data_IF_040496222480
#
_entry.id   IF_040496222480
#
_cell.length_a   1.000
_cell.length_b   1.000
_cell.length_c   1.000
_cell.angle_alpha   90.00
_cell.angle_beta   90.00
_cell.angle_gamma   90.00
#
_symmetry.space_group_name_H-M   'P 1'
#
loop_
_entity.id
_entity.type
_entity.pdbx_description
1 polymer ?
#
# COMPACT_ATOMS: atom_id res chain seq x y z
N UNK A 1 0.14 27.98 -6.69
CA UNK A 1 1.61 28.39 -5.95
C UNK A 1 2.17 27.22 -5.93
N UNK A 2 3.29 26.87 -6.98
CA UNK A 2 3.71 25.22 -6.83
C UNK A 2 5.01 25.34 -5.15
N UNK A 3 4.59 24.52 -4.39
CA UNK A 3 5.64 25.08 -3.60
C UNK A 3 6.93 24.39 -3.91
N UNK A 4 8.28 25.07 -3.97
CA UNK A 4 9.38 24.42 -4.03
C UNK A 4 9.70 23.74 -2.96
N UNK A 5 10.05 21.85 -2.90
CA UNK A 5 10.60 21.79 -1.94
C UNK A 5 10.31 20.43 -1.56
N UNK A 6 9.53 19.34 -2.22
CA UNK A 6 9.26 18.54 -2.27
C UNK A 6 9.82 17.11 -2.82
N UNK A 7 11.21 16.99 -2.37
CA UNK A 7 12.14 15.71 -2.81
C UNK A 7 12.06 15.29 -1.60
N UNK A 8 11.64 13.99 -1.61
CA UNK A 8 11.68 12.36 -0.83
C UNK A 8 12.86 11.85 -1.47
N UNK A 9 14.04 12.35 -1.01
CA UNK A 9 14.93 11.71 -1.30
C UNK A 9 15.64 10.62 -0.40
N UNK A 10 15.26 9.17 -1.82
CA UNK A 10 15.92 8.19 -0.76
C UNK A 10 17.75 8.24 -0.92
N UNK A 11 17.75 8.53 0.38
CA UNK A 11 19.69 8.42 0.29
C UNK A 11 19.91 7.15 0.36
N UNK A 12 20.76 6.42 -0.90
CA UNK A 12 21.62 5.57 -0.37
C UNK A 12 22.28 5.41 -1.92
N UNK A 13 23.64 5.89 -2.20
CA UNK A 13 24.56 6.35 -3.04
C UNK A 13 25.48 5.33 -3.42
N UNK A 14 25.85 4.11 -4.77
CA UNK A 14 26.73 2.90 -4.53
C UNK A 14 27.18 3.36 -6.10
N UNK A 15 28.80 3.50 -6.11
CA UNK A 15 29.50 3.43 -7.21
C UNK A 15 29.10 2.55 -7.97
N UNK A 16 29.26 2.56 -9.23
CA UNK A 16 29.67 1.42 -10.32
C UNK A 16 29.90 2.14 -11.70
N UNK A 17 31.34 2.59 -12.22
CA UNK A 17 31.48 2.52 -13.39
C UNK A 17 31.35 1.72 -14.22
N UNK A 18 31.00 1.62 -14.96
CA UNK A 18 32.18 1.30 -16.39
C UNK A 18 31.60 1.78 -18.02
N UNK A 19 32.27 2.32 -18.74
CA UNK A 19 32.03 2.94 -20.24
C UNK A 19 31.18 2.51 -21.45
N UNK A 20 30.92 4.11 -21.75
CA UNK A 20 31.01 4.15 -23.05
C UNK A 20 31.24 2.99 -24.68
N UNK A 21 29.72 2.67 -25.36
CA UNK A 21 29.63 3.11 -26.68
C UNK A 21 29.00 3.90 -27.50
N UNK A 22 29.12 4.20 -28.86
CA UNK A 22 27.98 5.04 -29.50
C UNK A 22 27.57 4.25 -30.75
N UNK A 23 27.36 4.17 -31.23
CA UNK A 23 26.38 3.99 -32.83
C UNK A 23 25.81 4.32 -33.16
N UNK A 24 26.31 5.30 -33.90
CA UNK A 24 25.15 6.42 -35.06
C UNK A 24 24.75 5.26 -36.45
N UNK A 25 23.82 4.61 -36.73
CA UNK A 25 23.16 4.42 -37.96
C UNK A 25 21.92 5.32 -38.82
N UNK A 26 22.06 6.17 -39.72
CA UNK A 26 21.15 6.37 -40.37
C UNK A 26 20.70 5.38 -41.31
N UNK A 27 19.30 5.38 -41.47
CA UNK A 27 18.25 4.58 -42.31
C UNK A 27 17.24 4.97 -43.05
N UNK A 28 17.34 5.90 -43.65
CA UNK A 28 15.67 6.18 -44.35
C UNK A 28 14.87 5.24 -44.57
N UNK A 29 13.58 5.61 -44.82
CA UNK A 29 12.64 4.68 -45.88
C UNK A 29 11.30 5.20 -45.90
N UNK A 30 11.33 5.58 -47.13
CA UNK A 30 10.01 6.18 -47.84
C UNK A 30 9.08 5.06 -47.83
N UNK A 31 7.65 4.90 -47.44
CA UNK A 31 6.89 4.88 -47.95
C UNK A 31 5.09 5.66 -48.21
N UNK A 32 4.92 6.13 -49.38
CA UNK A 32 3.98 6.35 -50.21
C UNK A 32 2.71 6.61 -49.31
N UNK A 33 1.92 7.66 -49.57
CA UNK A 33 0.46 8.01 -49.23
C UNK A 33 -0.30 7.40 -50.52
N UNK A 34 -1.50 6.67 -49.39
CA UNK A 34 -2.43 6.48 -50.25
C UNK A 34 -3.99 6.45 -49.99
N UNK A 35 -4.82 7.66 -50.28
CA UNK A 35 -6.24 8.27 -49.73
C UNK A 35 -7.26 7.24 -50.10
N UNK A 36 -8.04 6.34 -49.36
CA UNK A 36 -9.63 5.81 -49.85
C UNK A 36 -10.78 6.48 -48.93
N UNK A 37 -11.22 6.78 -48.91
CA UNK A 37 -12.37 7.53 -48.77
C UNK A 37 -13.21 6.62 -47.71
N UNK A 38 -14.13 7.41 -46.89
CA UNK A 38 -15.29 7.01 -46.30
C UNK A 38 -16.03 5.64 -46.76
N UNK A 39 -17.05 5.37 -45.10
CA UNK A 39 -17.90 4.70 -45.19
C UNK A 39 -17.92 5.00 -43.60
N UNK A 40 -19.12 5.26 -43.06
CA UNK A 40 -19.89 5.53 -41.68
C UNK A 40 -20.52 3.94 -41.84
N UNK A 41 -20.43 3.58 -40.33
CA UNK A 41 -21.02 2.19 -39.85
C UNK A 41 -21.09 2.58 -38.53
N UNK A 42 -21.69 2.84 -37.60
CA UNK A 42 -22.37 2.66 -36.15
C UNK A 42 -22.54 1.33 -36.02
N UNK A 43 -21.51 0.84 -35.11
CA UNK A 43 -21.47 -0.71 -34.42
C UNK A 43 -21.99 -0.35 -33.67
N UNK A 44 -22.60 -1.62 -32.45
CA UNK A 44 -23.76 -1.11 -31.14
C UNK A 44 -22.91 -1.82 -30.34
N UNK A 45 -22.58 -1.89 -29.00
CA UNK A 45 -21.88 -2.33 -27.52
C UNK A 45 -21.52 -3.65 -27.68
N UNK A 46 -20.16 -4.00 -27.73
CA UNK A 46 -20.14 -5.84 -27.91
C UNK A 46 -19.36 -5.55 -26.12
N UNK A 47 -21.34 -6.29 -25.68
CA UNK A 47 -20.85 -6.91 -24.76
C UNK A 47 -19.99 -8.50 -24.33
N UNK A 48 -19.03 -7.96 -24.19
CA UNK A 48 -17.94 -9.18 -24.37
C UNK A 48 -17.46 -9.67 -22.90
N UNK A 49 -18.13 -10.33 -22.36
CA UNK A 49 -17.47 -11.51 -20.87
C UNK A 49 -16.50 -12.10 -21.91
N UNK A 50 -15.21 -11.78 -21.91
CA UNK A 50 -13.61 -12.42 -21.59
C UNK A 50 -13.65 -13.32 -20.69
N UNK A 51 -13.96 -15.06 -20.82
CA UNK A 51 -14.22 -16.04 -20.18
C UNK A 51 -12.87 -16.80 -20.58
N UNK A 52 -11.38 -16.51 -19.99
CA UNK A 52 -10.70 -17.52 -19.92
C UNK A 52 -10.25 -17.83 -18.67
N UNK A 53 -10.04 -19.28 -18.62
CA UNK A 53 -9.88 -20.05 -17.64
C UNK A 53 -8.62 -20.63 -17.23
N UNK A 54 -8.44 -21.62 -16.29
CA UNK A 54 -7.21 -22.14 -16.35
C UNK A 54 -6.14 -22.67 -17.89
N UNK A 55 -5.00 -22.35 -17.96
CA UNK A 55 -4.83 -23.10 -18.72
C UNK A 55 -4.26 -22.09 -20.03
N UNK A 56 -4.91 -20.80 -20.28
CA UNK A 56 -5.33 -19.78 -20.89
C UNK A 56 -3.96 -19.09 -20.78
N UNK A 57 -3.06 -18.56 -22.08
CA UNK A 57 -2.40 -17.89 -22.11
C UNK A 57 -2.69 -16.49 -22.92
N UNK A 58 -2.10 -15.31 -21.97
CA UNK A 58 -3.41 -13.74 -22.74
C UNK A 58 -1.79 -13.12 -23.56
N UNK A 59 -2.36 -13.59 -24.84
CA UNK A 59 -1.55 -13.31 -26.27
C UNK A 59 -0.73 -11.46 -26.15
N UNK A 60 -1.63 -10.31 -25.53
CA UNK A 60 -1.00 -9.20 -25.50
C UNK A 60 -1.28 -8.84 -24.18
N UNK A 61 -0.16 -8.38 -23.47
CA UNK A 61 -0.31 -7.99 -21.38
C UNK A 61 0.00 -6.61 -21.62
N UNK A 62 -0.75 -5.66 -21.75
CA UNK A 62 -0.64 -4.47 -21.82
C UNK A 62 -0.48 -3.92 -20.19
N UNK A 63 0.84 -2.82 -20.00
CA UNK A 63 0.72 -2.54 -18.74
C UNK A 63 2.06 -3.61 -18.36
N UNK A 64 2.18 -4.72 -19.06
CA UNK A 64 3.36 -5.56 -18.95
C UNK A 64 4.70 -4.75 -18.32
N UNK A 65 5.72 -4.85 -17.29
CA UNK A 65 6.99 -5.10 -17.66
C UNK A 65 8.06 -6.16 -17.69
N UNK A 66 7.43 -7.01 -17.84
CA UNK A 66 8.23 -9.05 -17.64
C UNK A 66 7.23 -9.85 -17.29
N UNK A 67 7.64 -11.09 -17.17
CA UNK A 67 6.87 -12.14 -16.57
C UNK A 67 7.92 -13.25 -16.34
N UNK A 68 8.38 -13.60 -15.17
CA UNK A 68 9.07 -14.87 -15.04
C UNK A 68 8.26 -15.89 -14.70
N UNK A 69 8.33 -16.68 -14.96
CA UNK A 69 7.76 -18.16 -14.92
C UNK A 69 6.93 -18.53 -16.00
N UNK A 70 6.06 -19.79 -15.70
CA UNK A 70 4.77 -19.70 -16.44
C UNK A 70 3.55 -18.43 -17.02
N UNK A 71 3.59 -18.73 -18.17
CA UNK A 71 2.81 -17.64 -19.10
C UNK A 71 1.28 -17.44 -18.73
N UNK A 72 1.27 -19.05 -19.32
CA UNK A 72 -0.43 -19.37 -18.43
C UNK A 72 -1.16 -19.55 -17.13
N UNK A 73 -2.70 -18.99 -17.11
CA UNK A 73 -3.03 -18.55 -16.61
C UNK A 73 -3.33 -20.50 -15.30
N UNK A 74 -3.09 -20.07 -14.16
CA UNK A 74 -3.35 -21.80 -13.14
C UNK A 74 -4.28 -21.23 -12.00
N UNK A 75 -5.10 -21.84 -11.75
CA UNK A 75 -6.43 -21.86 -10.73
C UNK A 75 -5.37 -22.76 -9.15
N UNK A 76 -5.27 -21.80 -8.23
CA UNK A 76 -4.81 -22.93 -7.06
C UNK A 76 -6.00 -22.04 -6.25
N UNK A 77 -6.24 -22.98 -5.19
CA UNK A 77 -6.95 -22.61 -3.90
C UNK A 77 -5.89 -21.27 -3.03
N UNK A 78 -6.60 -20.76 -2.75
CA UNK A 78 -5.87 -19.31 -2.20
C UNK A 78 -6.51 -19.27 -0.57
N UNK A 79 -5.19 -18.91 0.23
CA UNK A 79 -5.99 -18.57 1.62
C UNK A 79 -5.91 -17.02 1.86
N UNK A 80 -6.92 -16.50 2.08
CA UNK A 80 -6.70 -14.74 2.70
C UNK A 80 -5.63 -14.43 2.97
N UNK A 81 -5.27 -13.28 3.28
CA UNK A 81 -4.67 -12.67 3.92
C UNK A 81 -3.98 -11.04 3.45
N UNK A 82 -3.08 -10.36 4.53
CA UNK A 82 -3.04 -8.59 4.59
C UNK A 82 -1.73 -8.56 4.57
N UNK A 83 -1.18 -7.96 3.82
CA UNK A 83 0.42 -7.24 4.07
C UNK A 83 0.61 -6.10 4.45
N UNK A 84 0.64 -5.28 5.48
CA UNK A 84 0.88 -3.76 5.25
C UNK A 84 2.35 -3.81 5.85
N UNK A 85 2.90 -3.31 4.30
CA UNK A 85 4.51 -3.29 4.79
C UNK A 85 5.21 -2.15 4.71
N UNK A 86 6.04 -1.21 5.74
CA UNK A 86 6.60 -0.11 6.14
C UNK A 86 7.64 0.36 4.59
N UNK A 87 7.77 -0.09 4.07
CA UNK A 87 8.93 0.31 2.83
C UNK A 87 10.16 -0.22 3.89
N UNK A 88 11.25 1.00 2.45
CA UNK A 88 12.55 0.19 3.08
C UNK A 88 13.10 -0.82 1.88
N UNK A 89 14.08 -1.60 2.64
CA UNK A 89 14.14 -2.76 2.33
C UNK A 89 12.94 -3.48 2.61
N UNK A 90 12.53 -4.77 1.51
CA UNK A 90 11.67 -5.31 1.60
C UNK A 90 11.92 -6.77 2.65
N UNK A 91 10.45 -7.57 3.07
CA UNK A 91 10.51 -8.10 4.25
C UNK A 91 10.24 -9.59 3.44
N UNK A 92 11.17 -10.36 3.34
CA UNK A 92 11.31 -11.95 2.66
C UNK A 92 10.38 -13.12 3.55
N UNK A 93 10.16 -12.63 5.06
CA UNK A 93 9.50 -13.39 5.74
C UNK A 93 7.78 -13.05 5.33
N UNK A 94 7.51 -12.27 5.35
CA UNK A 94 5.88 -11.44 4.95
C UNK A 94 5.67 -11.86 3.44
N UNK A 95 6.92 -12.05 2.14
CA UNK A 95 6.67 -12.64 0.87
C UNK A 95 6.54 -14.21 0.91
N UNK A 96 7.35 -14.74 1.53
CA UNK A 96 7.02 -15.95 1.86
C UNK A 96 5.43 -16.77 2.38
N UNK A 97 5.63 -16.14 3.10
CA UNK A 97 4.03 -15.66 4.25
C UNK A 97 2.54 -15.51 3.04
N UNK A 98 3.01 -14.38 1.98
CA UNK A 98 2.35 -14.92 0.84
C UNK A 98 2.10 -15.48 0.03
N UNK A 99 3.10 -16.11 -0.76
CA UNK A 99 3.44 -17.25 -1.25
C UNK A 99 2.77 -18.72 -0.74
N UNK A 100 3.19 -19.33 0.17
CA UNK A 100 2.63 -20.16 1.12
C UNK A 100 0.32 -19.84 1.28
N UNK A 101 0.06 -19.00 1.40
CA UNK A 101 -0.91 -18.57 0.66
C UNK A 101 -1.83 -18.14 -0.38
N UNK A 102 -1.02 -18.00 -1.53
CA UNK A 102 -1.21 -18.30 -2.66
C UNK A 102 -1.45 -19.42 -3.02
N UNK A 103 -1.22 -21.02 -2.40
CA UNK A 103 -0.70 -22.14 -2.95
C UNK A 103 0.13 -22.10 -4.41
N UNK A 104 1.40 -20.96 -4.54
CA UNK A 104 2.15 -21.55 -5.37
C UNK A 104 1.43 -21.06 -6.83
N UNK A 105 0.38 -19.74 -7.05
CA UNK A 105 0.07 -19.89 -7.96
C UNK A 105 0.92 -18.42 -9.06
N UNK A 106 -0.17 -17.55 -9.66
CA UNK A 106 0.17 -16.27 -10.55
C UNK A 106 0.44 -15.62 -8.93
N UNK A 107 1.13 -14.84 -9.26
CA UNK A 107 1.72 -13.36 -8.62
C UNK A 107 1.75 -12.50 -9.53
N UNK A 108 0.95 -11.45 -9.17
CA UNK A 108 0.98 -9.92 -9.57
C UNK A 108 1.64 -8.60 -8.97
N UNK A 109 1.87 -7.97 -9.59
CA UNK A 109 2.94 -6.78 -8.88
C UNK A 109 2.45 -5.45 -9.85
N UNK A 110 1.36 -4.77 -8.77
CA UNK A 110 1.13 -3.89 -9.49
C UNK A 110 1.89 -2.16 -9.10
N UNK A 111 1.92 -1.25 -9.77
CA UNK A 111 2.79 0.13 -9.75
C UNK A 111 2.60 0.73 -11.09
N UNK A 112 3.12 2.29 -10.52
CA UNK A 112 2.42 3.06 -11.17
C UNK A 112 3.92 3.86 -11.85
N UNK A 113 5.29 3.75 -11.22
CA UNK A 113 6.86 4.19 -11.73
C UNK A 113 7.45 2.98 -11.59
N UNK A 114 8.52 2.68 -11.99
CA UNK A 114 9.45 2.21 -11.73
C UNK A 114 9.72 0.30 -12.77
N UNK A 115 10.85 -0.41 -12.20
CA UNK A 115 10.85 -1.53 -12.81
C UNK A 115 10.50 -2.87 -12.54
N UNK A 116 10.68 -3.87 -13.17
CA UNK A 116 10.22 -5.24 -12.96
C UNK A 116 11.14 -6.37 -11.88
N UNK A 117 11.48 -5.04 -11.16
CA UNK A 117 12.69 -5.85 -10.50
C UNK A 117 12.11 -7.06 -9.16
N UNK A 118 10.69 -6.84 -8.73
CA UNK A 118 9.95 -7.86 -8.14
C UNK A 118 9.81 -8.95 -8.60
N UNK A 119 9.90 -8.95 -9.74
CA UNK A 119 9.50 -10.10 -10.63
C UNK A 119 10.77 -11.70 -10.13
N UNK A 120 12.21 -11.36 -10.29
CA UNK A 120 13.16 -12.56 -10.23
C UNK A 120 13.51 -12.59 -8.49
N UNK A 121 13.11 -11.57 -7.62
CA UNK A 121 13.23 -11.40 -6.34
C UNK A 121 12.16 -12.29 -5.95
N UNK A 122 10.58 -12.63 -5.93
CA UNK A 122 10.17 -13.18 -5.41
C UNK A 122 9.74 -14.59 -6.29
N UNK A 123 10.37 -14.63 -6.99
CA UNK A 123 10.44 -15.78 -7.99
C UNK A 123 11.80 -16.74 -7.00
N UNK A 124 12.34 -15.93 -6.52
CA UNK A 124 13.14 -16.60 -5.63
C UNK A 124 13.46 -17.08 -4.09
N UNK A 125 11.98 -16.45 -3.95
CA UNK A 125 11.63 -16.71 -1.92
C UNK A 125 10.94 -18.02 -1.90
N UNK A 126 10.17 -18.46 -3.07
CA UNK A 126 9.08 -19.67 -2.94
C UNK A 126 8.91 -20.23 -4.36
N UNK A 127 8.13 -21.51 -4.23
CA UNK A 127 7.60 -21.69 -5.48
C UNK A 127 6.36 -21.10 -6.18
N UNK A 128 6.32 -20.74 -6.81
CA UNK A 128 5.13 -19.86 -7.41
C UNK A 128 5.02 -20.12 -8.89
N UNK A 129 3.75 -20.17 -9.92
CA UNK A 129 4.16 -20.16 -11.37
C UNK A 129 4.16 -19.20 -12.46
N UNK A 130 4.40 -17.66 -11.74
CA UNK A 130 4.60 -16.87 -12.45
C UNK A 130 4.54 -15.81 -11.29
N UNK A 131 5.54 -14.53 -12.21
CA UNK A 131 5.60 -13.53 -11.32
C UNK A 131 5.37 -12.27 -12.76
N UNK A 132 4.57 -11.39 -12.39
CA UNK A 132 4.71 -10.40 -13.43
C UNK A 132 4.18 -9.34 -13.04
N UNK A 133 5.33 -8.25 -13.38
CA UNK A 133 5.00 -6.82 -13.17
C UNK A 133 3.99 -5.86 -13.97
N UNK A 134 2.77 -5.04 -13.89
CA UNK A 134 2.22 -4.78 -14.22
C UNK A 134 2.31 -2.86 -13.52
N UNK A 135 2.79 -2.20 -14.94
CA UNK A 135 3.12 -0.77 -14.50
C UNK A 135 1.52 -0.33 -15.30
N UNK A 136 0.69 0.67 -13.99
CA UNK A 136 -0.62 0.88 -14.26
C UNK A 136 -0.55 2.51 -13.98
N UNK A 137 0.14 3.43 -14.89
CA UNK A 137 0.44 4.57 -14.97
C UNK A 137 -0.41 5.55 -15.45
N UNK A 138 -1.56 5.19 -16.19
CA UNK A 138 -2.64 5.85 -16.61
C UNK A 138 -4.13 5.35 -16.40
N UNK A 139 -5.38 6.15 -16.34
CA UNK A 139 -6.50 5.74 -16.21
C UNK A 139 -6.60 4.75 -17.81
N UNK A 140 -6.07 5.23 -18.99
CA UNK A 140 -6.73 4.14 -20.28
C UNK A 140 -6.18 2.67 -19.57
N UNK A 141 -4.66 2.24 -19.50
CA UNK A 141 -4.52 0.83 -18.89
C UNK A 141 -5.39 0.91 -17.19
N UNK A 142 -5.59 1.65 -16.64
CA UNK A 142 -6.16 1.33 -15.41
C UNK A 142 -7.79 0.58 -16.26
N UNK A 143 -8.61 0.92 -16.83
CA UNK A 143 -9.48 0.25 -17.50
C UNK A 143 -9.38 -0.75 -18.35
N UNK A 144 -8.36 -1.13 -18.71
CA UNK A 144 -8.05 -2.01 -19.90
C UNK A 144 -8.46 -3.03 -19.23
N UNK A 145 -9.23 -3.92 -19.96
CA UNK A 145 -9.79 -5.61 -19.88
C UNK A 145 -8.97 -6.41 -19.44
N UNK A 146 -7.92 -6.28 -20.58
CA UNK A 146 -6.61 -7.14 -20.47
C UNK A 146 -5.92 -6.87 -19.01
N UNK A 147 -5.66 -5.96 -18.87
CA UNK A 147 -5.14 -5.27 -17.08
C UNK A 147 -5.96 -6.18 -16.38
N UNK A 148 -7.40 -5.38 -15.93
CA UNK A 148 -8.25 -6.42 -15.25
C UNK A 148 -8.09 -7.64 -14.69
N UNK A 149 -8.48 -8.26 -15.92
CA UNK A 149 -8.34 -9.99 -16.26
C UNK A 149 -7.16 -10.67 -15.12
N UNK A 150 -5.58 -9.82 -15.99
CA UNK A 150 -4.51 -10.34 -15.09
C UNK A 150 -4.74 -10.71 -13.80
N UNK A 151 -5.10 -9.04 -13.18
CA UNK A 151 -5.34 -8.56 -11.62
C UNK A 151 -6.81 -10.22 -11.14
N UNK A 152 -7.68 -9.98 -11.69
CA UNK A 152 -8.87 -10.92 -11.27
C UNK A 152 -8.25 -11.86 -11.21
N UNK A 153 -7.61 -13.04 -12.09
CA UNK A 153 -6.47 -14.01 -11.91
C UNK A 153 -5.70 -14.62 -11.31
N UNK A 154 -4.78 -13.41 -10.63
CA UNK A 154 -3.83 -13.72 -9.75
C UNK A 154 -4.45 -13.89 -8.31
N UNK A 155 -3.04 -15.10 -8.18
CA UNK A 155 -3.42 -15.84 -6.90
C UNK A 155 -2.52 -15.25 -5.60
N UNK A 156 -1.87 -14.16 -6.14
CA UNK A 156 -1.52 -13.18 -4.99
C UNK A 156 -1.09 -12.08 -5.59
N UNK A 157 -1.03 -10.53 -4.67
CA UNK A 157 -1.63 -9.37 -5.75
C UNK A 157 -0.12 -8.22 -4.40
N UNK A 158 0.44 -7.97 -5.12
CA UNK A 158 1.11 -6.79 -4.38
C UNK A 158 1.30 -5.11 -5.26
N UNK A 159 0.90 -4.20 -4.15
CA UNK A 159 1.23 -3.36 -4.59
C UNK A 159 2.44 -2.52 -4.18
N UNK A 160 3.29 -2.21 -5.09
CA UNK A 160 4.47 -1.80 -4.89
C UNK A 160 4.72 -0.73 -4.08
N UNK A 161 5.63 -0.04 -3.86
CA UNK A 161 5.62 1.86 -3.22
C UNK A 161 5.84 2.35 -4.83
N UNK A 162 5.78 4.18 -4.11
CA UNK A 162 5.99 5.03 -5.59
C UNK A 162 5.28 6.44 -4.26
N UNK A 163 4.37 7.05 -5.41
CA UNK A 163 3.35 7.94 -4.90
C UNK A 163 2.08 7.27 -4.67
N UNK A 164 1.30 7.61 -3.71
CA UNK A 164 0.13 6.93 -3.36
C UNK A 164 -0.92 7.62 -4.00
N UNK A 165 -0.92 9.01 -4.15
CA UNK A 165 -1.29 9.89 -5.17
C UNK A 165 -2.24 9.66 -6.39
N UNK A 166 -0.40 8.95 -7.05
CA UNK A 166 -1.11 8.40 -8.31
C UNK A 166 -2.01 6.98 -8.25
N UNK A 167 -1.86 6.31 -7.42
CA UNK A 167 -2.68 5.51 -7.29
C UNK A 167 -4.14 5.33 -7.36
N UNK A 168 -4.05 6.37 -6.78
CA UNK A 168 -5.52 7.15 -6.44
C UNK A 168 -6.08 7.72 -8.16
N UNK A 169 -5.36 8.52 -8.09
CA UNK A 169 -5.46 9.28 -9.69
C UNK A 169 -5.27 8.26 -10.96
N UNK A 170 -4.75 7.17 -11.05
CA UNK A 170 -5.24 6.22 -12.14
C UNK A 170 -5.51 5.26 -11.60
N UNK A 171 -5.84 4.63 -10.34
CA UNK A 171 -6.48 3.68 -10.24
C UNK A 171 -8.00 3.29 -9.71
N UNK A 172 -8.48 4.50 -8.84
CA UNK A 172 -9.93 4.89 -8.55
C UNK A 172 -10.71 5.19 -9.67
N UNK A 173 -11.76 4.43 -9.16
CA UNK A 173 -13.29 4.29 -10.01
C UNK A 173 -12.74 3.89 -11.31
N UNK A 174 -11.69 2.70 -11.58
CA UNK A 174 -11.42 2.19 -12.64
C UNK A 174 -11.66 0.38 -12.78
N UNK A 175 -11.32 0.05 -13.43
CA UNK A 175 -11.69 -1.78 -13.74
C UNK A 175 -10.41 -2.19 -12.70
N UNK A 176 -9.65 -1.10 -13.05
CA UNK A 176 -8.29 -2.14 -12.03
C UNK A 176 -8.48 -1.83 -10.67
N UNK A 177 -9.14 -0.71 -9.76
CA UNK A 177 -9.96 -0.73 -8.47
C UNK A 177 -11.00 -1.82 -8.10
N UNK A 178 -11.63 -2.12 -8.91
CA UNK A 178 -12.52 -3.64 -9.33
C UNK A 178 -11.60 -4.39 -9.34
N UNK A 179 -10.75 -4.99 -10.13
CA UNK A 179 -10.39 -6.20 -9.95
C UNK A 179 -9.02 -6.43 -8.87
N UNK A 180 -8.81 -5.36 -7.73
CA UNK A 180 -7.89 -5.42 -6.66
C UNK A 180 -9.03 -5.68 -5.79
N UNK A 181 -10.06 -4.96 -5.70
CA UNK A 181 -11.22 -5.44 -4.58
C UNK A 181 -11.58 -6.72 -4.82
N UNK A 182 -12.06 -7.21 -6.42
CA UNK A 182 -12.52 -8.60 -5.90
C UNK A 182 -11.59 -9.58 -5.70
N UNK A 183 -10.20 -9.84 -5.42
CA UNK A 183 -9.06 -9.74 -4.26
C UNK A 183 -9.52 -9.97 -3.18
N UNK A 184 -9.44 -8.94 -3.02
CA UNK A 184 -10.09 -9.01 -1.59
C UNK A 184 -11.04 -8.91 -0.98
N UNK A 185 -12.32 -8.98 -1.50
CA UNK A 185 -13.02 -9.86 -1.28
C UNK A 185 -14.01 -10.68 -1.63
N UNK A 186 -13.20 -11.42 -2.89
CA UNK A 186 -14.57 -12.48 -3.39
C UNK A 186 -13.75 -13.64 -3.46
N UNK A 187 -12.65 -13.56 -4.17
CA UNK A 187 -11.53 -14.16 -4.21
C UNK A 187 -10.51 -14.97 -3.23
N UNK A 188 -10.17 -13.69 -2.54
CA UNK A 188 -9.75 -13.85 -1.24
C UNK A 188 -8.04 -14.23 -0.95
N UNK A 189 -7.89 -13.76 -1.90
CA UNK A 189 -6.29 -14.00 -2.18
C UNK A 189 -5.44 -13.08 -2.06
N UNK A 190 -4.26 -13.74 -1.07
CA UNK A 190 -3.74 -12.64 -0.36
C UNK A 190 -2.88 -11.54 -1.27
N UNK A 191 -3.11 -10.44 -0.81
CA UNK A 191 -2.85 -8.53 -1.19
C UNK A 191 -2.20 -8.06 -0.08
N UNK A 192 -0.73 -7.42 -1.02
CA UNK A 192 -0.35 -6.78 0.48
C UNK A 192 0.13 -5.54 -0.46
N UNK A 193 0.68 -4.66 0.23
CA UNK A 193 1.97 -3.81 -0.05
C UNK A 193 2.39 -2.93 0.32
N UNK A 194 3.49 -1.96 0.07
CA UNK A 194 4.46 -1.47 0.36
C UNK A 194 4.69 0.01 0.34
N UNK A 195 5.28 0.64 1.77
CA UNK A 195 5.16 2.04 1.43
C UNK A 195 3.76 2.76 0.58
N UNK A 196 3.53 3.22 -0.20
CA UNK A 196 2.71 3.95 -1.02
C UNK A 196 1.27 2.73 -0.97
N UNK A 197 2.21 1.73 -1.27
CA UNK A 197 1.19 0.27 -1.95
C UNK A 197 0.18 -0.08 -0.36
N UNK A 198 1.49 0.23 0.60
CA UNK A 198 0.33 -0.07 2.18
C UNK A 198 -0.27 1.48 2.44
N UNK A 199 -0.15 2.18 2.16
CA UNK A 199 -1.14 3.40 2.50
C UNK A 199 -2.74 3.42 2.04
N UNK A 200 -2.42 2.59 1.02
CA UNK A 200 -3.60 2.75 0.20
C UNK A 200 -4.89 1.41 0.84
N UNK A 201 -4.08 0.68 1.46
CA UNK A 201 -4.87 -0.31 1.90
C UNK A 201 -5.89 -0.40 3.08
N UNK A 202 -5.78 0.87 3.72
CA UNK A 202 -6.33 1.17 4.87
C UNK A 202 -8.07 1.36 4.21
N UNK A 203 -9.03 1.19 4.81
CA UNK A 203 -10.11 1.82 4.66
C UNK A 203 -10.16 3.57 4.54
N UNK A 204 -9.69 3.87 5.75
CA UNK A 204 -9.05 5.54 5.88
C UNK A 204 -7.70 5.49 5.17
N UNK A 205 -7.82 6.61 4.27
CA UNK A 205 -6.19 6.79 4.16
C UNK A 205 -5.80 7.88 3.50
N UNK A 206 -4.41 8.44 3.82
CA UNK A 206 -3.77 9.78 3.74
C UNK A 206 -3.08 9.81 2.30
N UNK A 207 -3.65 10.77 1.11
CA UNK A 207 -3.31 10.60 0.08
C UNK A 207 -1.96 11.39 -0.39
N UNK A 208 -1.40 11.73 0.80
CA UNK A 208 -0.04 12.52 0.37
C UNK A 208 0.07 13.90 -0.53
N UNK A 209 -0.86 13.88 -1.49
CA UNK A 209 -1.00 15.41 -2.38
C UNK A 209 -0.68 16.23 -1.73
N UNK A 210 -0.26 16.79 -2.87
CA UNK A 210 0.41 18.31 -2.57
C UNK A 210 1.64 18.30 -1.68
N UNK A 211 2.91 17.22 -1.74
CA UNK A 211 3.33 16.95 -1.13
C UNK A 211 3.30 16.34 0.70
N UNK A 212 3.71 15.57 1.04
CA UNK A 212 3.71 14.69 2.43
C UNK A 212 4.13 15.37 3.60
N UNK A 213 2.70 15.38 4.89
CA UNK A 213 3.09 16.52 5.67
C UNK A 213 4.13 15.44 6.62
N UNK A 214 4.98 16.18 7.48
CA UNK A 214 5.68 15.99 8.75
C UNK A 214 4.30 15.62 9.51
N UNK A 215 5.03 14.93 11.00
CA UNK A 215 5.15 15.04 12.60
C UNK A 215 5.00 16.71 13.18
N UNK A 216 5.97 17.05 12.86
CA UNK A 216 5.98 18.94 13.13
C UNK A 216 4.65 19.53 12.41
N UNK A 217 4.51 19.41 11.03
CA UNK A 217 4.00 20.64 10.44
C UNK A 217 2.11 19.90 10.88
N UNK A 218 1.62 18.77 10.59
CA UNK A 218 0.75 18.51 11.20
C UNK A 218 -0.06 18.63 12.38
N UNK A 219 0.86 18.70 13.52
CA UNK A 219 0.80 18.69 14.85
C UNK A 219 0.70 20.43 15.78
N UNK A 220 1.16 21.23 14.85
CA UNK A 220 1.07 22.48 14.71
C UNK A 220 -0.09 23.10 13.19
N UNK A 221 -0.45 22.50 12.90
CA UNK A 221 -2.15 23.37 11.97
C UNK A 221 -2.63 21.34 11.18
N UNK A 222 -3.52 20.84 12.08
CA UNK A 222 -4.21 19.98 11.76
C UNK A 222 -5.40 19.84 10.39
N UNK A 223 -5.48 21.49 9.91
CA UNK A 223 -5.85 21.51 9.01
C UNK A 223 -4.88 21.78 7.99
N UNK A 224 -3.70 21.83 7.47
CA UNK A 224 -2.75 22.12 6.69
C UNK A 224 -3.69 21.82 5.09
N UNK A 225 -2.74 21.96 3.91
CA UNK A 225 -3.54 21.93 2.68
C UNK A 225 -2.84 20.79 2.16
N UNK A 226 -1.76 20.39 3.14
CA UNK A 226 -1.17 18.97 2.82
C UNK A 226 -1.75 17.67 3.10
N UNK A 227 -2.91 17.78 4.13
CA UNK A 227 -3.25 16.75 4.72
C UNK A 227 -4.63 16.66 4.12
N UNK A 228 -4.77 15.18 3.23
CA UNK A 228 -6.31 15.08 2.53
C UNK A 228 -6.64 13.49 2.98
N UNK A 229 -7.05 13.69 3.81
CA UNK A 229 -7.93 11.65 3.84
C UNK A 229 -8.80 11.52 3.80
N UNK A 230 -9.07 10.35 3.44
CA UNK A 230 -10.44 9.88 2.37
C UNK A 230 -11.18 8.70 3.19
N UNK A 231 -12.25 8.18 2.81
CA UNK A 231 -13.35 7.53 3.84
C UNK A 231 -14.04 6.39 2.82
N UNK A 232 -13.40 5.04 2.61
CA UNK A 232 -14.08 4.01 2.64
C UNK A 232 -14.37 4.16 0.88
N UNK A 233 -13.56 4.81 -0.14
CA UNK A 233 -13.92 5.53 -1.79
C UNK A 233 -12.92 4.74 -2.38
N UNK A 234 -12.52 3.97 -2.27
CA UNK A 234 -11.34 2.90 -3.12
C UNK A 234 -10.81 1.80 -2.46
N UNK A 235 -10.21 1.21 -1.78
CA UNK A 235 -9.56 -0.53 -1.86
C UNK A 235 -10.58 -0.66 -0.54
N UNK A 236 -11.26 -2.02 -0.39
CA UNK A 236 -12.36 -2.40 0.50
C UNK A 236 -11.80 -3.34 1.21
N UNK A 237 -9.97 -3.71 1.57
CA UNK A 237 -9.55 -4.39 2.57
C UNK A 237 -10.46 -4.98 3.41
N UNK A 238 -10.67 -6.37 3.68
CA UNK A 238 -10.98 -6.82 4.78
C UNK A 238 -10.33 -6.33 6.43
N UNK A 239 -11.69 -6.35 7.68
CA UNK A 239 -11.15 -5.98 8.60
C UNK A 239 -10.72 -4.29 9.10
N UNK A 240 -10.22 -3.58 7.90
CA UNK A 240 -9.64 -2.02 7.46
C UNK A 240 -10.59 -0.95 7.13
N UNK A 241 -11.71 -0.76 7.27
CA UNK A 241 -12.91 -0.34 6.99
C UNK A 241 -12.40 0.76 7.96
N UNK A 242 -12.04 0.56 9.28
CA UNK A 242 -12.09 2.17 10.40
C UNK A 242 -10.66 2.06 10.08
N UNK A 243 -9.82 2.02 9.68
CA UNK A 243 -7.85 1.89 9.54
C UNK A 243 -7.50 3.30 8.78
N UNK A 244 -6.87 3.43 9.28
CA UNK A 244 -5.91 4.57 8.17
C UNK A 244 -4.23 3.93 8.83
N UNK A 245 -3.64 3.58 7.65
CA UNK A 245 -2.23 2.75 7.58
C UNK A 245 -1.05 4.14 7.87
N UNK A 246 -0.62 3.72 8.06
CA UNK A 246 1.01 4.99 7.49
C UNK A 246 1.96 3.72 7.90
N UNK A 247 3.19 4.52 7.15
CA UNK A 247 4.29 3.55 6.62
C UNK A 247 5.95 5.01 6.72
N UNK A 248 7.39 4.03 6.92
CA UNK A 248 8.50 4.33 7.04
C UNK A 248 8.48 5.45 8.20
N UNK A 249 7.34 4.26 9.72
CA UNK A 249 6.99 5.51 10.53
C UNK A 249 7.74 6.01 11.47
N UNK A 250 8.70 5.18 12.19
CA UNK A 250 9.35 5.85 13.28
C UNK A 250 11.17 6.21 12.04
N UNK A 251 11.53 5.82 11.06
CA UNK A 251 12.52 6.45 10.12
C UNK A 251 12.21 7.97 9.35
N UNK A 252 10.81 7.97 9.09
CA UNK A 252 10.39 9.49 9.74
C UNK A 252 9.75 10.24 10.30
N UNK A 253 9.74 9.58 11.35
CA UNK A 253 9.22 10.27 12.95
C UNK A 253 7.42 10.87 12.52
N UNK A 254 6.95 9.87 12.14
CA UNK A 254 5.29 9.84 11.68
C UNK A 254 4.20 10.15 12.66
N UNK A 255 4.36 9.71 14.28
CA UNK A 255 3.90 9.09 15.30
C UNK A 255 2.75 10.71 15.18
N UNK A 256 3.45 11.59 15.25
CA UNK A 256 2.19 13.02 15.59
C UNK A 256 1.56 12.81 14.38
N UNK A 257 2.03 12.82 13.26
CA UNK A 257 0.87 13.39 11.74
C UNK A 257 -0.06 11.94 11.85
N UNK A 258 0.10 10.91 12.85
CA UNK A 258 -0.71 9.81 12.31
C UNK A 258 -1.81 10.12 14.01
N UNK A 259 -1.35 10.77 14.97
CA UNK A 259 -2.24 11.26 15.67
C UNK A 259 -3.20 12.41 15.01
N UNK A 260 -3.08 13.23 14.77
CA UNK A 260 -3.71 14.34 13.64
C UNK A 260 -4.38 13.77 13.10
N UNK A 261 -4.20 12.40 11.79
CA UNK A 261 -4.82 11.89 10.84
C UNK A 261 -6.34 11.43 11.89
N UNK A 262 -5.65 10.43 12.95
CA UNK A 262 -6.58 9.49 13.57
C UNK A 262 -7.47 11.40 14.58
N UNK A 263 -7.53 12.19 15.23
CA UNK A 263 -7.97 12.96 15.55
C UNK A 263 -9.00 14.08 14.78
N UNK A 264 -8.32 14.12 13.79
CA UNK A 264 -9.36 14.82 12.41
C UNK A 264 -10.48 13.66 12.09
N UNK A 265 -9.87 12.57 11.40
CA UNK A 265 -11.41 11.54 11.72
C UNK A 265 -12.21 11.33 12.42
N UNK A 266 -11.92 11.29 13.79
CA UNK A 266 -12.71 11.32 15.15
C UNK A 266 -13.37 12.49 14.77
N UNK A 267 -13.09 14.27 14.87
CA UNK A 267 -13.78 15.13 15.08
C UNK A 267 -14.53 15.16 13.76
N UNK A 268 -13.99 14.93 12.23
CA UNK A 268 -14.85 15.17 10.65
C UNK A 268 -15.74 14.37 10.35
N UNK A 269 -15.44 13.17 11.22
CA UNK A 269 -16.70 12.21 10.60
C UNK A 269 -17.16 11.23 11.94
N UNK A 270 -16.94 11.33 13.14
CA UNK A 270 -17.27 11.12 14.04
C UNK A 270 -16.91 9.30 14.14
N UNK A 271 -15.49 8.97 13.52
CA UNK A 271 -15.30 7.53 13.37
C UNK A 271 -14.41 7.50 14.65
N UNK A 272 -14.45 6.82 15.51
CA UNK A 272 -13.20 5.81 16.23
C UNK A 272 -11.68 5.12 15.51
N UNK A 273 -11.63 6.20 14.23
CA UNK A 273 -10.57 5.05 13.64
C UNK A 273 -9.18 4.51 14.25
N UNK A 274 -8.30 3.63 14.22
CA UNK A 274 -7.68 2.66 14.30
C UNK A 274 -6.78 2.94 13.42
N UNK A 275 -5.23 3.07 13.93
CA UNK A 275 -4.13 3.24 13.17
C UNK A 275 -3.02 1.98 13.27
N UNK A 276 -2.93 1.45 11.61
CA UNK A 276 -2.25 0.99 11.52
C UNK A 276 -0.64 1.14 11.19
N UNK A 277 0.39 1.18 12.14
CA UNK A 277 1.83 1.63 11.33
C UNK A 277 2.64 0.67 11.12
N UNK A 278 3.08 0.90 10.19
CA UNK A 278 5.10 -0.02 9.70
C UNK A 278 6.13 0.56 9.25
N UNK A 279 6.81 0.37 10.08
CA UNK A 279 8.59 0.93 10.51
C UNK A 279 9.52 0.32 8.96
N UNK A 280 9.91 0.70 8.70
CA UNK A 280 11.00 0.11 7.40
C UNK A 280 11.10 -0.95 7.99
N UNK A 281 11.03 -1.81 6.58
CA UNK A 281 11.79 -3.22 7.03
C UNK A 281 11.27 -4.26 8.31
N UNK A 282 9.61 -3.16 7.98
CA UNK A 282 8.73 -4.12 9.11
C UNK A 282 7.10 -4.67 8.51
N UNK A 283 6.80 -5.57 8.19
CA UNK A 283 5.66 -5.81 7.49
C UNK A 283 4.50 -6.03 9.06
N UNK A 284 3.27 -6.07 8.42
CA UNK A 284 2.32 -6.64 9.74
C UNK A 284 1.21 -7.54 8.84
N UNK A 285 1.49 -9.08 9.30
CA UNK A 285 0.97 -9.88 8.35
C UNK A 285 -0.17 -10.34 8.89
N UNK A 286 -1.69 -9.71 8.27
CA UNK A 286 -2.82 -10.37 9.01
C UNK A 286 -3.45 -11.30 8.18
N UNK A 287 -4.08 -12.39 8.84
CA UNK A 287 -4.58 -13.03 8.43
C UNK A 287 -6.08 -13.57 7.99
N UNK A 288 -6.48 -14.64 7.56
CA UNK A 288 -7.81 -14.84 6.94
C UNK A 288 -9.25 -14.55 8.29
N UNK A 289 -8.95 -14.52 9.36
CA UNK A 289 -9.58 -14.36 10.78
C UNK A 289 -8.75 -12.91 11.60
N UNK A 290 -8.15 -12.25 10.61
CA UNK A 290 -7.65 -10.95 11.27
C UNK A 290 -6.78 -10.76 12.43
N UNK A 291 -5.88 -12.04 12.55
CA UNK A 291 -5.12 -12.52 13.48
C UNK A 291 -3.79 -11.68 13.05
N UNK A 292 -3.08 -10.75 13.39
CA UNK A 292 -1.91 -10.05 13.06
C UNK A 292 -0.32 -10.51 13.87
N UNK A 293 0.33 -10.86 13.04
CA UNK A 293 2.03 -10.99 13.27
C UNK A 293 2.97 -10.04 12.69
N UNK A 294 4.29 -9.50 13.38
CA UNK A 294 4.59 -8.65 12.57
C UNK A 294 6.12 -8.85 12.35
N UNK A 295 6.33 -9.05 10.96
CA UNK A 295 8.01 -9.44 10.29
C UNK A 295 8.49 -8.60 9.97
N UNK A 296 9.97 -8.68 9.95
CA UNK A 296 10.81 -7.84 9.97
C UNK A 296 12.79 -8.35 10.43
N UNK A 297 13.52 -7.20 10.31
CA UNK A 297 14.76 -7.45 10.64
C UNK A 297 15.10 -6.89 11.78
N UNK A 298 14.41 -6.60 13.11
CA UNK A 298 14.59 -6.32 14.30
C UNK A 298 15.61 -6.18 14.81
N UNK A 299 16.85 -5.86 15.19
CA UNK A 299 18.23 -6.13 15.47
C UNK A 299 18.32 -4.86 16.74
N UNK A 300 18.93 -5.57 18.37
CA UNK A 300 19.03 -4.31 19.12
C UNK A 300 20.46 -3.20 18.93
N UNK A 301 20.90 -3.47 17.23
CA UNK A 301 21.71 -2.84 16.95
C UNK A 301 21.70 -1.76 16.18
N UNK A 302 20.19 -2.42 15.59
CA UNK A 302 19.23 -1.02 14.62
C UNK A 302 17.82 -0.88 15.45
N UNK A 303 17.41 -0.14 16.15
CA UNK A 303 16.04 -0.10 16.70
C UNK A 303 14.98 0.52 16.08
N UNK A 304 14.85 0.62 14.86
CA UNK A 304 14.08 0.48 13.77
C UNK A 304 13.61 -0.74 13.23
N UNK A 305 12.63 -1.04 13.73
CA UNK A 305 11.59 -2.41 12.77
C UNK A 305 10.66 -2.29 13.71
N UNK A 306 9.04 -1.39 13.92
CA UNK A 306 8.41 -1.82 14.53
C UNK A 306 6.95 -1.62 13.75
N UNK A 307 6.14 -2.45 14.50
CA UNK A 307 4.33 -1.64 14.10
C UNK A 307 3.87 -1.52 15.34
N UNK A 308 2.88 -0.46 15.19
CA UNK A 308 1.98 0.28 15.99
C UNK A 308 0.52 -0.14 15.61
N UNK A 309 -0.07 -0.14 16.98
CA UNK A 309 -1.27 -0.08 16.80
C UNK A 309 -2.30 0.54 17.72
N UNK A 310 -2.57 2.05 17.28
CA UNK A 310 -2.96 2.79 18.24
C UNK A 310 -4.63 2.42 17.69
N UNK A 311 -5.28 2.86 18.87
CA UNK A 311 -6.83 2.82 19.35
C UNK A 311 -7.01 4.28 19.79
N UNK A 312 -7.96 5.07 18.92
CA UNK A 312 -9.28 6.19 19.53
C UNK A 312 -10.34 5.56 20.38
N UNK A 313 -10.60 6.47 21.19
CA UNK A 313 -12.02 6.57 22.09
C UNK A 313 -12.74 7.50 21.04
N UNK A 314 -14.00 6.95 20.71
CA UNK A 314 -15.19 8.11 20.29
C UNK A 314 -15.33 8.92 21.57
N UNK A 315 -15.42 8.16 22.53
CA UNK A 315 -15.63 9.59 23.64
C UNK A 315 -14.39 10.64 24.02
N UNK A 316 -13.42 10.40 23.62
CA UNK A 316 -12.08 11.00 23.23
C UNK A 316 -12.04 12.01 22.39
N UNK A 317 -12.92 12.84 22.21
CA UNK A 317 -12.06 13.68 21.32
C UNK A 317 -11.08 14.91 21.70
N UNK A 318 -10.40 15.21 20.94
CA UNK A 318 -9.26 16.01 20.98
C UNK A 318 -9.99 17.37 21.60
N UNK A 319 -9.04 17.80 22.30
CA UNK A 319 -9.93 19.21 23.32
C UNK A 319 -9.46 20.73 22.10
N UNK A 320 -8.88 20.48 21.62
CA UNK A 320 -8.78 21.58 20.39
C UNK A 320 -8.10 20.97 18.79
N UNK A 321 -8.61 20.81 17.88
CA UNK A 321 -8.23 20.55 16.52
C UNK A 321 -8.94 21.27 15.82
N UNK A 322 -8.47 22.57 15.22
CA UNK A 322 -8.90 23.93 13.71
C UNK A 322 -8.01 24.15 13.38
N UNK A 323 -8.28 24.39 12.27
CA UNK A 323 -7.48 25.38 11.38
C UNK A 323 -6.44 26.54 11.99
N UNK A 324 -5.38 26.08 11.60
CA UNK A 324 -4.14 27.42 11.97
C UNK A 324 -4.29 27.32 13.65
N UNK A 325 -4.37 26.46 14.40
CA UNK A 325 -3.67 25.61 15.69
C UNK A 325 -3.14 24.50 15.78
N UNK A 326 -1.97 24.86 17.03
CA UNK A 326 -1.95 23.68 16.97
C UNK A 326 -2.77 22.85 18.13
N UNK A 327 -2.47 21.34 17.31
CA UNK A 327 -3.24 19.79 18.28
C UNK A 327 -3.28 20.17 19.72
N UNK A 328 -4.49 20.24 20.16
CA UNK A 328 -4.36 19.79 22.10
C UNK A 328 -4.96 18.35 21.98
N UNK A 329 -4.91 17.39 22.23
CA UNK A 329 -5.61 15.80 22.28
C UNK A 329 -4.78 15.53 23.64
N UNK A 330 -4.96 16.10 24.95
CA UNK A 330 -4.08 15.55 26.06
C UNK A 330 -5.17 14.41 26.85
N UNK A 331 -6.42 14.90 26.90
CA UNK A 331 -7.03 13.58 27.72
C UNK A 331 -6.49 13.20 29.20
N UNK A 332 -6.11 13.93 29.66
CA UNK A 332 -5.33 13.32 31.13
C UNK A 332 -3.99 12.81 30.83
N UNK A 333 -3.29 12.96 29.90
CA UNK A 333 -2.45 12.32 29.46
C UNK A 333 -2.89 11.28 28.85
N UNK A 334 -4.07 10.79 28.16
CA UNK A 334 -4.46 9.18 27.82
C UNK A 334 -5.59 9.44 26.96
N UNK A 335 -5.37 10.44 25.77
CA UNK A 335 -5.40 10.24 24.40
C UNK A 335 -5.84 9.10 23.59
N UNK A 336 -4.92 8.66 23.41
CA UNK A 336 -5.29 7.14 22.88
C UNK A 336 -4.19 6.17 23.19
N UNK A 337 -4.80 4.96 23.21
CA UNK A 337 -4.13 3.92 23.53
C UNK A 337 -3.23 3.31 22.31
N UNK A 338 -1.99 2.76 22.61
CA UNK A 338 -0.65 2.41 21.63
C UNK A 338 0.02 1.08 22.10
N UNK A 339 -0.24 -0.08 21.24
CA UNK A 339 0.53 -1.03 21.57
C UNK A 339 1.76 -0.92 19.93
N UNK A 340 2.89 -0.97 20.99
CA UNK A 340 4.03 -1.54 20.12
C UNK A 340 4.64 -2.68 20.27
N UNK A 341 4.73 -3.47 18.74
CA UNK A 341 5.55 -4.41 18.47
C UNK A 341 6.26 -4.53 17.95
N UNK A 342 7.85 -4.88 18.49
CA UNK A 342 9.22 -5.54 17.82
C UNK A 342 8.91 -6.02 16.80
N UNK A 343 9.19 -6.38 15.20
CA UNK A 343 9.32 -7.02 14.38
C UNK A 343 10.19 -8.57 14.84
N UNK A 344 9.86 -9.47 14.15
CA UNK A 344 10.78 -10.57 14.38
C UNK A 344 10.93 -11.13 12.90
N UNK A 345 11.84 -11.87 12.29
CA UNK A 345 11.97 -12.99 10.83
C UNK A 345 10.87 -14.01 10.99
N UNK A 346 10.87 -14.55 12.29
CA UNK A 346 9.67 -15.87 12.66
C UNK A 346 8.27 -15.13 13.39
N UNK A 347 7.86 -13.97 13.08
CA UNK A 347 6.40 -12.90 13.35
C UNK A 347 7.15 -12.72 14.84
N UNK A 348 6.82 -11.34 15.07
CA UNK A 348 6.81 -10.63 16.50
C UNK A 348 5.42 -10.77 16.79
N UNK A 349 5.18 -10.89 18.32
CA UNK A 349 3.94 -10.27 18.92
C UNK A 349 2.69 -11.29 17.92
N UNK A 350 1.66 -10.17 18.37
CA UNK A 350 0.65 -10.47 17.61
C UNK A 350 -0.45 -9.81 18.32
N UNK A 351 -1.51 -9.38 17.42
CA UNK A 351 -2.45 -8.76 17.47
C UNK A 351 -3.91 -8.99 17.01
N UNK A 352 -4.86 -8.48 17.61
CA UNK A 352 -6.09 -9.04 16.84
C UNK A 352 -6.92 -7.85 16.04
N UNK A 353 -6.79 -7.67 14.81
CA UNK A 353 -7.30 -6.36 13.95
C UNK A 353 -8.64 -6.63 13.87
N UNK A 354 -9.08 -7.64 13.19
CA UNK A 354 -10.52 -8.07 13.53
C UNK A 354 -11.55 -7.04 14.51
N UNK A 355 -11.28 -7.04 16.03
CA UNK A 355 -12.36 -6.83 16.69
C UNK A 355 -10.86 -5.51 17.70
N UNK A 356 -9.84 -5.63 17.76
CA UNK A 356 -9.07 -4.62 18.44
C UNK A 356 -8.60 -5.12 19.96
N UNK A 357 -9.00 -5.48 20.45
CA UNK A 357 -9.19 -6.56 21.45
C UNK A 357 -8.30 -7.02 22.28
N UNK A 358 -7.64 -5.34 22.95
CA UNK A 358 -6.23 -5.51 24.02
C UNK A 358 -6.01 -6.46 24.52
N UNK A 359 -6.72 -7.49 25.11
CA UNK A 359 -6.55 -8.42 25.61
C UNK A 359 -5.94 -9.55 24.75
N UNK A 360 -5.95 -9.58 23.84
CA UNK A 360 -5.51 -10.33 22.83
C UNK A 360 -4.25 -10.32 22.46
N UNK A 361 -3.63 -8.51 22.67
CA UNK A 361 -2.16 -8.77 21.91
C UNK A 361 -1.14 -9.31 22.88
N UNK A 362 -0.21 -9.67 22.27
CA UNK A 362 0.98 -10.29 23.18
C UNK A 362 2.39 -9.37 22.15
N UNK A 363 3.39 -9.75 22.70
CA UNK A 363 4.67 -9.80 22.51
C UNK A 363 5.42 -8.43 22.29
N UNK A 364 4.59 -7.42 23.09
CA UNK A 364 4.87 -5.94 22.90
C UNK A 364 4.16 -5.36 23.82
N UNK A 365 4.46 -4.17 23.76
CA UNK A 365 4.23 -2.78 25.07
C UNK A 365 3.45 -1.89 24.60
N UNK A 366 2.79 -1.70 25.86
CA UNK A 366 0.98 -0.24 25.60
C UNK A 366 1.98 0.96 26.41
N UNK A 367 1.35 2.09 24.98
CA UNK A 367 1.71 3.43 26.20
C UNK A 367 0.27 4.14 25.78
N UNK A 368 0.24 4.92 26.80
CA UNK A 368 -0.70 5.93 26.18
C UNK A 368 0.31 7.85 25.61
N UNK A 369 -0.16 8.08 24.33
CA UNK A 369 0.14 9.10 23.56
C UNK A 369 -0.79 10.34 23.69
N UNK A 370 -0.70 11.14 23.54
CA UNK A 370 -1.25 12.36 23.76
C UNK A 370 -0.44 13.88 23.38
N UNK A 371 -1.29 14.39 23.26
CA UNK A 371 -0.76 16.44 22.19
C UNK A 371 -1.03 17.23 22.69
N UNK A 372 0.04 18.17 23.77
CA UNK A 372 0.05 19.13 23.89
C UNK A 372 0.40 20.51 23.66
N UNK A 373 -0.57 21.26 22.78
CA UNK A 373 0.27 22.23 22.22
C UNK A 373 0.84 21.97 20.92
N UNK A 374 0.71 21.28 20.41
CA UNK A 374 1.61 20.13 19.27
C UNK A 374 2.54 19.86 19.24
N UNK A 375 2.81 19.48 20.56
CA UNK A 375 3.78 18.43 21.20
C UNK A 375 3.22 17.22 21.48
N UNK A 376 3.93 16.24 20.70
CA UNK A 376 3.47 14.68 21.14
C UNK A 376 3.88 13.84 22.32
N UNK A 377 3.47 13.53 23.33
CA UNK A 377 3.63 13.08 24.13
C UNK A 377 3.52 11.34 24.72
N UNK A 378 4.67 10.83 25.10
CA UNK A 378 4.20 9.16 25.35
C UNK A 378 4.78 8.95 26.92
N UNK A 379 3.62 8.03 26.96
CA UNK A 379 4.12 7.12 28.24
C UNK A 379 3.60 5.82 28.66
N UNK A 380 5.10 5.05 28.65
CA UNK A 380 4.36 3.52 29.04
C UNK A 380 3.42 3.33 30.00
N UNK A 381 2.73 2.04 29.74
CA UNK A 381 1.18 2.00 30.84
C UNK A 381 1.61 1.09 31.97
#
# INVERSE_FOLDING_TARGET
>A
MSLPGCIEHPGVIYPFMKQLTLFLSLGTWFCLVACSKSGTAEAAPANGKGTTGPGVVVKRRPASLGIVGDSANVDKTVTGGMVLMGGGKDVDAAFRWMIDRSGGGDVVIIRATGTDAYNPYINSLGTVNSVETLKIDSKDLANNDTVAHIIRNAEMLFIAGGDQSDYMKYWKGTKTEKAINYLLTEKRAPVGGTSAGCAILGGLYYSGENCSVTSAEALQNPYTITINVYNNDFLKAPYLQQVITDQHYLTRQREGRSLVFAGRILKDWNIAAKVIASDERTAVCIDKDGKAKVYGDYNENRPYSYAYFIITDQAKLPEQITAGKPLNWNRGGKAVAVYEIAASANGGGGFNVSNFNLAEATGGKWYWWWADNGILNKKEQ
#
